data_IF_077596494201
#
_entry.id   IF_077596494201
#
_cell.length_a   1.000
_cell.length_b   1.000
_cell.length_c   1.000
_cell.angle_alpha   90.00
_cell.angle_beta   90.00
_cell.angle_gamma   90.00
#
_symmetry.space_group_name_H-M   'P 1'
#
loop_
_entity.id
_entity.type
_entity.pdbx_description
1 polymer ?
#
# COMPACT_ATOMS: atom_id res chain seq x y z
N UNK A 1 5.96 -17.07 1.22
CA UNK A 1 4.33 -17.14 1.68
C UNK A 1 4.16 -16.29 0.91
N UNK A 2 2.97 -15.59 1.46
CA UNK A 2 2.29 -14.28 0.60
C UNK A 2 3.06 -13.02 0.83
N UNK A 3 3.23 -12.13 1.66
CA UNK A 3 4.43 -11.35 2.28
C UNK A 3 5.07 -11.33 1.61
N UNK A 4 6.41 -12.65 1.39
CA UNK A 4 7.43 -12.25 0.99
C UNK A 4 7.43 -12.33 -0.39
N UNK A 5 6.44 -13.04 -1.00
CA UNK A 5 6.17 -13.24 -2.54
C UNK A 5 6.09 -11.43 -2.67
N UNK A 6 5.04 -10.93 -2.06
CA UNK A 6 4.52 -9.49 -2.89
C UNK A 6 5.37 -8.48 -2.36
N UNK A 7 6.01 -8.58 -1.58
CA UNK A 7 7.61 -7.68 -1.07
C UNK A 7 8.50 -7.63 -1.71
N UNK A 8 9.32 -8.90 -2.28
CA UNK A 8 9.89 -9.11 -3.53
C UNK A 8 9.56 -8.03 -5.12
N UNK A 9 8.25 -9.15 -4.97
CA UNK A 9 7.77 -8.03 -6.20
C UNK A 9 7.59 -6.80 -6.40
N UNK A 10 6.95 -6.27 -5.09
CA UNK A 10 7.30 -5.02 -4.73
C UNK A 10 8.86 -3.87 -5.06
N UNK A 11 9.62 -4.95 -4.90
CA UNK A 11 11.17 -4.18 -4.55
C UNK A 11 11.55 -4.59 -5.91
N UNK A 12 10.98 -5.74 -6.85
CA UNK A 12 11.63 -5.78 -8.50
C UNK A 12 11.04 -4.47 -8.84
N UNK A 13 9.89 -4.59 -8.95
CA UNK A 13 9.04 -3.14 -9.47
C UNK A 13 9.53 -1.99 -9.64
N UNK A 14 9.69 -1.50 -8.44
CA UNK A 14 10.49 -0.07 -8.22
C UNK A 14 11.79 0.00 -8.27
N UNK A 15 12.22 -1.05 -8.10
CA UNK A 15 14.24 -0.87 -8.00
C UNK A 15 14.50 -0.74 -9.31
N UNK A 16 13.95 -0.53 -10.68
CA UNK A 16 14.50 -0.51 -11.76
C UNK A 16 14.43 1.07 -11.91
N UNK A 17 13.97 2.00 -11.30
CA UNK A 17 13.22 3.17 -11.36
C UNK A 17 12.42 3.13 -12.50
N UNK A 18 11.75 2.35 -13.27
CA UNK A 18 11.00 2.63 -14.31
C UNK A 18 9.42 2.94 -14.19
N UNK A 19 9.02 2.01 -13.15
CA UNK A 19 7.62 2.30 -12.20
C UNK A 19 7.85 3.85 -11.91
N UNK A 20 6.46 4.67 -12.11
CA UNK A 20 5.40 3.91 -12.26
C UNK A 20 5.04 4.12 -14.03
N UNK A 21 6.13 4.58 -14.69
CA UNK A 21 5.78 4.78 -16.41
C UNK A 21 4.66 3.79 -16.98
N UNK A 22 3.84 3.98 -17.65
CA UNK A 22 2.80 3.15 -18.41
C UNK A 22 3.68 1.93 -19.28
N UNK A 23 3.50 1.13 -19.54
CA UNK A 23 4.22 -0.24 -20.52
C UNK A 23 5.65 -0.25 -20.59
N UNK A 24 6.34 0.08 -19.60
CA UNK A 24 7.52 0.42 -19.57
C UNK A 24 8.21 -1.08 -19.39
N UNK A 25 7.46 -2.41 -19.38
CA UNK A 25 8.55 -3.47 -19.41
C UNK A 25 9.05 -4.19 -19.58
N UNK A 26 9.23 -3.73 -20.88
CA UNK A 26 10.11 -4.13 -22.08
C UNK A 26 11.50 -3.77 -21.95
N UNK A 27 11.78 -2.54 -20.76
CA UNK A 27 13.24 -1.47 -19.98
C UNK A 27 13.66 -2.33 -19.21
N UNK A 28 13.13 -3.62 -18.80
CA UNK A 28 13.40 -4.13 -17.61
C UNK A 28 14.54 -5.22 -17.98
N UNK A 29 15.38 -5.17 -17.00
CA UNK A 29 16.12 -6.19 -17.21
C UNK A 29 15.64 -8.04 -17.24
N UNK A 30 16.55 -8.92 -17.93
CA UNK A 30 15.70 -9.94 -18.36
C UNK A 30 15.49 -10.95 -17.39
N UNK A 31 16.11 -10.63 -15.88
CA UNK A 31 16.50 -11.30 -14.93
C UNK A 31 15.69 -10.79 -13.91
N UNK A 32 14.75 -9.62 -13.88
CA UNK A 32 13.82 -8.97 -13.35
C UNK A 32 12.38 -8.78 -13.75
N UNK A 33 12.39 -9.36 -15.29
CA UNK A 33 11.18 -9.81 -15.72
C UNK A 33 10.67 -10.95 -15.15
N UNK A 34 11.47 -11.63 -15.34
CA UNK A 34 11.50 -13.49 -15.35
C UNK A 34 10.95 -13.65 -13.17
N UNK A 35 11.65 -12.69 -12.51
CA UNK A 35 11.23 -12.94 -11.01
C UNK A 35 9.72 -12.39 -11.36
N UNK A 36 9.32 -11.09 -11.95
CA UNK A 36 8.18 -10.59 -11.74
C UNK A 36 7.42 -11.50 -12.30
N UNK A 37 7.27 -11.97 -13.61
CA UNK A 37 6.47 -13.35 -13.67
C UNK A 37 6.30 -14.63 -13.29
N UNK A 38 7.40 -15.14 -12.31
CA UNK A 38 7.28 -15.98 -11.49
C UNK A 38 6.41 -15.23 -9.66
N UNK A 39 6.57 -13.91 -9.24
CA UNK A 39 5.91 -13.36 -8.57
C UNK A 39 4.31 -13.78 -8.79
N UNK A 40 3.74 -12.75 -10.11
CA UNK A 40 2.95 -13.28 -10.62
C UNK A 40 1.70 -14.57 -10.47
N UNK A 41 3.15 -15.60 -10.92
CA UNK A 41 2.24 -16.83 -11.09
C UNK A 41 2.08 -17.44 -9.84
N UNK A 42 3.09 -17.42 -8.68
CA UNK A 42 2.24 -17.67 -7.29
C UNK A 42 1.90 -16.82 -7.00
N UNK A 43 1.39 -15.74 -7.00
CA UNK A 43 -0.15 -15.21 -6.16
C UNK A 43 -0.82 -15.85 -7.12
N UNK A 44 -1.11 -15.96 -8.17
CA UNK A 44 -2.42 -16.79 -8.95
C UNK A 44 -2.74 -18.04 -8.12
N UNK A 45 -1.20 -18.63 -7.53
CA UNK A 45 -1.64 -19.66 -6.71
C UNK A 45 -2.51 -19.58 -5.68
N UNK A 46 -1.69 -18.88 -4.76
CA UNK A 46 -2.53 -17.93 -3.88
C UNK A 46 -3.87 -18.21 -3.19
N UNK A 47 -4.35 -17.44 -4.64
CA UNK A 47 -5.35 -16.79 -4.94
C UNK A 47 -6.91 -17.92 -4.46
N UNK A 48 -7.28 -17.48 -3.26
CA UNK A 48 -8.68 -17.93 -2.74
C UNK A 48 -10.04 -18.11 -3.90
N UNK A 49 -10.65 -18.62 -3.90
CA UNK A 49 -11.91 -18.72 -4.37
C UNK A 49 -12.92 -17.26 -4.71
N UNK A 50 -12.87 -16.62 -3.13
CA UNK A 50 -13.46 -15.57 -3.19
C UNK A 50 -12.61 -14.62 -3.89
N UNK A 51 -10.87 -14.96 -4.04
CA UNK A 51 -10.68 -13.26 -5.15
C UNK A 51 -9.36 -12.70 -3.29
N UNK A 52 -9.60 -12.99 -2.45
CA UNK A 52 -8.60 -12.93 -1.73
C UNK A 52 -7.61 -14.01 -1.42
N UNK A 53 -6.39 -13.92 -0.36
CA UNK A 53 -5.16 -14.22 -0.61
C UNK A 53 -5.04 -15.34 0.53
N UNK A 54 -4.63 -16.68 0.18
CA UNK A 54 -4.28 -17.54 0.99
C UNK A 54 -2.26 -17.05 1.91
N UNK A 55 -1.66 -17.18 2.92
CA UNK A 55 -0.28 -16.94 3.65
C UNK A 55 0.29 -17.80 2.90
N UNK A 56 0.27 -19.56 2.56
CA UNK A 56 0.91 -20.23 1.60
C UNK A 56 0.13 -20.96 0.95
N UNK A 57 -0.73 -21.21 1.06
CA UNK A 57 -1.90 -22.05 -0.09
C UNK A 57 -3.30 -21.27 -0.18
N UNK A 58 -3.95 -21.59 -1.11
CA UNK A 58 -5.54 -21.17 -1.55
C UNK A 58 -6.52 -21.85 -0.78
N UNK A 59 -6.00 -22.52 -0.15
CA UNK A 59 -7.35 -23.32 0.99
C UNK A 59 -6.80 -22.56 2.12
N UNK A 60 -5.64 -21.56 2.45
CA UNK A 60 -5.53 -21.10 3.68
C UNK A 60 -6.72 -20.32 3.72
N UNK A 61 -6.82 -19.51 5.15
CA UNK A 61 -7.96 -18.65 5.91
C UNK A 61 -7.07 -17.15 4.53
N UNK A 62 -8.11 -16.83 4.60
CA UNK A 62 -7.76 -15.38 3.67
C UNK A 62 -6.97 -14.26 4.82
N UNK A 63 -5.90 -14.08 4.35
CA UNK A 63 -5.30 -12.80 4.87
C UNK A 63 -5.22 -11.41 4.44
N UNK A 64 -6.04 -10.85 5.24
CA UNK A 64 -6.52 -9.30 4.61
C UNK A 64 -5.97 -8.53 4.16
N UNK A 65 -5.47 -8.01 4.79
CA UNK A 65 -4.37 -7.32 4.61
C UNK A 65 -3.62 -7.39 3.70
N UNK A 66 -2.99 -8.38 3.62
CA UNK A 66 -1.80 -9.06 2.40
C UNK A 66 -2.44 -9.03 1.59
N UNK A 67 -4.24 -9.38 1.39
CA UNK A 67 -4.44 -9.65 -0.15
C UNK A 67 -4.88 -8.09 -0.71
N UNK A 68 -4.92 -7.12 0.06
CA UNK A 68 -4.55 -5.54 -0.70
C UNK A 68 -3.28 -5.67 -0.81
N UNK A 69 -2.31 -5.91 -0.39
CA UNK A 69 -1.08 -5.26 -0.52
C UNK A 69 -0.90 -6.06 -1.80
N UNK A 70 -1.14 -7.69 -2.02
CA UNK A 70 -1.46 -8.42 -3.28
C UNK A 70 -1.78 -7.82 -4.28
N UNK A 71 -3.09 -7.68 -4.18
CA UNK A 71 -4.22 -6.72 -4.99
C UNK A 71 -3.04 -5.48 -5.85
N UNK A 72 -3.01 -4.79 -4.90
CA UNK A 72 -2.20 -3.30 -5.38
C UNK A 72 -0.92 -3.74 -5.91
N UNK A 73 -0.01 -4.84 -5.96
CA UNK A 73 1.49 -5.64 -6.60
C UNK A 73 0.60 -5.73 -8.10
N UNK A 74 -0.52 -6.63 -8.09
CA UNK A 74 -0.56 -6.97 -9.34
C UNK A 74 -0.89 -6.06 -10.37
N UNK A 75 -1.93 -4.83 -9.75
CA UNK A 75 -2.56 -3.65 -10.55
C UNK A 75 -1.12 -3.15 -10.48
N UNK A 76 -0.52 -2.94 -10.01
CA UNK A 76 0.81 -2.02 -10.33
C UNK A 76 1.45 -2.61 -11.16
N UNK A 77 1.84 -3.99 -11.18
CA UNK A 77 2.43 -4.77 -12.17
C UNK A 77 2.10 -4.52 -13.81
N UNK A 78 0.68 -4.19 -13.37
CA UNK A 78 -0.13 -4.50 -14.79
C UNK A 78 -0.09 -3.33 -15.53
N UNK A 79 -0.03 -2.43 -14.69
CA UNK A 79 -0.02 -0.56 -15.54
C UNK A 79 1.35 -1.10 -15.99
N UNK A 80 2.46 -1.32 -15.49
CA UNK A 80 4.10 -1.27 -16.47
C UNK A 80 4.09 -1.87 -17.68
N UNK A 81 3.25 -3.08 -17.72
CA UNK A 81 2.89 -4.63 -18.39
C UNK A 81 3.66 -6.19 -18.28
N UNK A 82 3.08 -5.93 -17.08
CA UNK A 82 3.37 -7.37 -16.41
C UNK A 82 2.15 -7.96 -16.11
N UNK A 83 1.36 -8.66 -16.82
CA UNK A 83 0.08 -9.03 -17.04
C UNK A 83 0.12 -9.90 -16.02
N UNK A 84 -0.97 -10.05 -15.17
CA UNK A 84 -2.00 -10.85 -14.77
C UNK A 84 -2.86 -11.74 -15.65
N UNK A 85 -3.13 -12.85 -14.95
CA UNK A 85 -4.46 -13.05 -15.99
C UNK A 85 -6.06 -12.34 -15.66
N UNK A 86 -6.37 -12.14 -16.06
CA UNK A 86 -7.59 -11.11 -16.25
C UNK A 86 -8.44 -11.91 -15.31
N UNK A 87 -9.00 -12.95 -14.80
CA UNK A 87 -9.72 -13.49 -13.89
C UNK A 87 -9.49 -13.02 -12.37
N UNK A 88 -7.48 -13.14 -12.19
CA UNK A 88 -6.96 -13.11 -10.82
C UNK A 88 -7.58 -11.61 -10.74
N UNK A 89 -7.00 -10.77 -11.85
CA UNK A 89 -7.44 -9.25 -10.93
C UNK A 89 -8.52 -8.68 -10.74
N UNK A 90 -9.47 -9.31 -11.64
CA UNK A 90 -11.22 -9.46 -11.59
C UNK A 90 -11.60 -9.62 -10.27
N UNK A 91 -11.41 -10.92 -9.61
CA UNK A 91 -11.60 -11.71 -8.17
C UNK A 91 -10.94 -10.72 -7.29
N UNK A 92 -9.96 -10.69 -7.03
CA UNK A 92 -8.97 -9.29 -6.28
C UNK A 92 -9.72 -8.32 -5.66
N UNK A 93 -9.65 -7.68 -7.49
CA UNK A 93 -10.96 -6.55 -7.02
C UNK A 93 -12.35 -6.34 -6.42
N UNK A 94 -12.57 -7.67 -7.08
CA UNK A 94 -14.10 -7.75 -6.53
C UNK A 94 -13.98 -8.19 -4.92
N UNK A 95 -13.03 -8.57 -4.63
CA UNK A 95 -12.84 -8.65 -3.18
C UNK A 95 -12.29 -7.56 -2.18
N UNK A 96 -11.59 -6.65 -3.13
CA UNK A 96 -11.52 -5.41 -2.30
C UNK A 96 -12.65 -4.51 -2.20
N UNK A 97 -13.56 -4.61 -3.81
CA UNK A 97 -14.88 -4.04 -3.09
C UNK A 97 -16.15 -4.62 -1.75
N UNK A 98 -16.13 -5.96 -1.65
CA UNK A 98 -17.29 -6.43 -1.20
C UNK A 98 -16.08 -6.34 0.57
N UNK A 99 -15.00 -5.90 0.55
CA UNK A 99 -14.50 -6.27 1.63
C UNK A 99 -14.87 -4.09 2.32
N UNK A 100 -14.97 -3.39 1.23
CA UNK A 100 -15.60 -1.94 1.91
C UNK A 100 -17.13 -1.68 1.82
N UNK A 101 -17.62 -3.03 1.71
CA UNK A 101 -19.25 -2.65 1.28
C UNK A 101 -20.35 -2.60 2.88
N UNK A 102 -19.81 -2.76 3.89
CA UNK A 102 -20.61 -3.17 5.10
C UNK A 102 -20.32 -2.06 5.39
N UNK A 103 -19.94 -1.20 5.74
CA UNK A 103 -19.65 0.19 6.07
C UNK A 103 -19.90 0.42 7.91
N UNK A 104 -19.11 -1.17 7.99
CA UNK A 104 -18.96 -1.38 9.74
C UNK A 104 -17.28 -2.02 9.98
N UNK A 105 -16.91 -1.61 10.94
CA UNK A 105 -15.40 -1.87 10.95
C UNK A 105 -15.17 -2.17 12.05
N UNK A 106 -15.13 -2.79 13.29
CA UNK A 106 -15.38 -2.95 14.69
C UNK A 106 -13.96 -3.39 14.90
N UNK A 107 -12.96 -3.28 14.39
CA UNK A 107 -11.04 -3.27 14.53
C UNK A 107 -10.47 -2.54 13.57
N UNK A 108 -9.39 -2.75 14.50
CA UNK A 108 -8.33 -1.57 13.54
C UNK A 108 -7.75 -2.51 12.63
N UNK A 109 -7.56 -3.36 12.69
CA UNK A 109 -7.39 -4.36 11.19
C UNK A 109 -8.31 -4.63 10.29
N UNK A 110 -9.21 -3.89 10.61
CA UNK A 110 -10.81 -3.61 9.67
C UNK A 110 -10.77 -2.47 9.02
N UNK A 111 -10.41 -1.50 10.23
CA UNK A 111 -9.92 -0.26 9.64
C UNK A 111 -9.19 0.26 8.33
N UNK A 112 -7.76 -0.49 8.69
CA UNK A 112 -6.77 -0.82 8.29
C UNK A 112 -6.49 -1.62 6.87
N UNK A 113 -7.73 -2.07 6.74
CA UNK A 113 -7.46 -3.32 5.35
C UNK A 113 -8.59 -2.20 4.48
N UNK A 114 -9.48 -1.71 5.04
CA UNK A 114 -10.81 -0.79 4.34
C UNK A 114 -9.75 0.73 3.65
N UNK A 115 -9.24 0.93 4.37
CA UNK A 115 -8.48 2.32 3.92
C UNK A 115 -7.27 1.42 2.93
N UNK A 116 -6.82 1.03 2.85
CA UNK A 116 -5.47 0.62 1.75
C UNK A 116 -6.52 -0.01 0.76
N UNK A 117 -7.76 -0.19 0.89
CA UNK A 117 -8.67 -1.47 0.47
C UNK A 117 -9.47 -0.02 -0.77
N UNK A 118 -9.72 1.12 -0.47
CA UNK A 118 -9.89 2.72 -0.80
C UNK A 118 -9.14 2.83 -1.85
N UNK A 119 -7.70 2.89 -1.31
CA UNK A 119 -6.68 3.56 -1.66
C UNK A 119 -6.39 2.56 -2.97
N UNK A 120 -6.53 1.72 -2.77
CA UNK A 120 -6.08 0.80 -4.52
C UNK A 120 -7.25 0.49 -5.32
N UNK A 121 -8.43 1.16 -5.05
CA UNK A 121 -9.47 1.09 -5.94
C UNK A 121 -9.78 2.04 -6.42
N UNK A 122 -9.35 3.35 -5.62
CA UNK A 122 -9.26 5.14 -6.20
C UNK A 122 -8.44 4.81 -7.07
N UNK A 123 -6.94 4.59 -6.59
CA UNK A 123 -5.93 4.50 -7.83
C UNK A 123 -6.38 3.58 -9.29
N UNK A 124 -6.95 2.52 -9.04
CA UNK A 124 -7.16 2.18 -10.32
C UNK A 124 -8.74 2.70 -10.58
N UNK A 125 -9.34 3.10 -10.40
CA UNK A 125 -10.54 4.01 -10.89
C UNK A 125 -11.74 3.06 -10.80
N UNK A 126 -11.88 2.46 -9.46
CA UNK A 126 -12.66 1.18 -9.36
C UNK A 126 -13.84 1.42 -8.17
N UNK A 127 -13.30 2.89 -7.42
CA UNK A 127 -13.57 2.53 -5.95
C UNK A 127 -14.87 3.27 -6.09
N UNK A 128 -15.34 4.15 -4.90
CA UNK A 128 -16.80 4.35 -5.04
C UNK A 128 -16.88 5.64 -4.22
N UNK A 129 -16.98 6.68 -4.23
CA UNK A 129 -16.57 8.58 -3.57
C UNK A 129 -17.96 8.31 -2.48
N UNK A 130 -19.33 7.71 -2.68
CA UNK A 130 -19.89 7.73 -1.62
C UNK A 130 -19.69 6.88 -0.41
N UNK A 131 -19.07 5.47 -0.53
CA UNK A 131 -18.34 4.64 0.31
C UNK A 131 -17.04 5.47 0.71
N UNK A 132 -15.87 5.90 0.26
CA UNK A 132 -15.01 6.71 0.22
C UNK A 132 -15.19 8.07 1.68
N UNK A 133 -16.13 8.87 1.31
CA UNK A 133 -16.64 9.52 1.65
C UNK A 133 -17.55 9.23 3.23
N UNK A 134 -18.08 8.31 3.49
CA UNK A 134 -19.06 7.37 4.60
C UNK A 134 -17.80 7.37 5.52
N UNK A 135 -16.40 6.07 4.85
CA UNK A 135 -15.47 5.67 4.97
C UNK A 135 -14.32 6.60 6.31
N UNK A 136 -14.40 8.01 5.83
CA UNK A 136 -13.45 8.78 5.78
C UNK A 136 -14.02 9.49 6.99
N UNK A 137 -15.67 9.45 6.84
CA UNK A 137 -16.29 10.99 8.26
C UNK A 137 -16.41 9.78 8.90
N UNK A 138 -16.31 8.64 9.57
CA UNK A 138 -17.26 7.97 10.52
C UNK A 138 -15.45 7.30 10.98
N UNK A 139 -14.60 7.17 10.41
CA UNK A 139 -13.52 6.46 10.74
C UNK A 139 -11.97 6.88 10.66
N UNK A 140 -11.40 8.00 10.38
CA UNK A 140 -10.30 8.67 10.65
C UNK A 140 -9.98 9.11 12.18
N UNK A 141 -10.80 8.73 13.25
CA UNK A 141 -10.41 8.85 14.75
C UNK A 141 -9.94 7.63 15.02
N UNK A 142 -10.50 6.98 13.94
CA UNK A 142 -9.82 5.15 14.65
C UNK A 142 -8.62 4.84 13.88
N UNK A 143 -7.99 5.41 12.84
CA UNK A 143 -6.69 4.52 12.20
C UNK A 143 -5.53 4.31 12.91
N UNK A 144 -5.33 3.50 12.72
CA UNK A 144 -4.06 2.60 13.65
C UNK A 144 -2.50 3.40 13.26
N UNK A 145 -2.73 4.08 12.10
CA UNK A 145 -1.53 4.92 11.99
C UNK A 145 -1.43 6.18 10.80
N UNK A 146 -0.50 6.95 10.79
CA UNK A 146 -0.11 7.68 9.45
C UNK A 146 -0.59 7.24 7.52
N UNK A 147 0.26 6.03 8.09
CA UNK A 147 -0.49 5.24 6.35
C UNK A 147 -1.67 5.33 6.32
N UNK A 148 -2.80 5.12 6.90
CA UNK A 148 -4.29 5.20 6.27
C UNK A 148 -4.65 6.68 6.13
N UNK A 149 -4.08 7.65 6.91
CA UNK A 149 -4.12 9.07 6.49
C UNK A 149 -4.00 9.43 4.91
N UNK A 150 -2.29 8.78 4.48
CA UNK A 150 -1.82 8.75 3.43
C UNK A 150 -2.38 8.48 2.22
N UNK A 151 -3.26 6.75 2.53
CA UNK A 151 -4.29 6.52 1.55
C UNK A 151 -5.13 7.36 1.03
N UNK A 152 -6.31 7.53 2.70
CA UNK A 152 -7.32 8.95 2.81
C UNK A 152 -6.76 10.17 1.94
N UNK A 153 -5.54 10.51 2.09
CA UNK A 153 -5.35 11.55 1.36
C UNK A 153 -5.04 11.38 -0.38
N UNK A 154 -4.54 10.47 -0.78
CA UNK A 154 -4.56 9.46 -2.12
C UNK A 154 -5.88 9.69 -3.13
N UNK A 155 -6.87 8.98 -1.95
CA UNK A 155 -7.77 8.24 -2.41
C UNK A 155 -8.88 9.30 -2.60
N UNK A 156 -9.01 10.63 -1.93
CA UNK A 156 -10.09 11.35 -1.88
C UNK A 156 -9.29 12.52 -2.88
N UNK A 157 -8.04 12.52 -3.25
CA UNK A 157 -7.45 13.72 -3.96
C UNK A 157 -7.73 13.43 -5.63
N UNK A 158 -8.00 11.57 -5.72
CA UNK A 158 -8.12 11.03 -7.27
C UNK A 158 -9.41 11.14 -7.68
N UNK A 159 -10.68 11.36 -6.25
CA UNK A 159 -12.20 11.70 -6.72
C UNK A 159 -12.38 13.32 -6.53
N UNK A 160 -11.24 14.21 -6.17
CA UNK A 160 -11.94 15.74 -6.12
C UNK A 160 -11.97 16.11 -5.13
N UNK A 161 -12.68 15.47 -3.92
CA UNK A 161 -12.77 15.68 -2.86
C UNK A 161 -11.54 17.12 -1.46
N UNK A 162 -11.91 18.04 -2.45
CA UNK A 162 -10.50 19.02 -1.76
C UNK A 162 -11.11 18.93 -0.29
N UNK A 163 -11.78 19.10 0.05
CA UNK A 163 -12.68 19.19 1.54
C UNK A 163 -11.85 18.43 2.66
N UNK A 164 -12.37 17.30 2.22
CA UNK A 164 -11.44 15.78 2.65
C UNK A 164 -9.95 15.56 3.01
N UNK A 165 -9.50 15.82 1.47
CA UNK A 165 -8.27 15.74 1.35
C UNK A 165 -7.61 16.45 2.20
N UNK A 166 -8.28 18.07 1.88
CA UNK A 166 -7.18 18.76 2.87
C UNK A 166 -7.35 18.40 4.37
N UNK A 167 -8.42 18.16 5.20
CA UNK A 167 -8.45 17.51 6.46
C UNK A 167 -7.49 16.48 6.73
N UNK A 168 -7.65 15.73 5.66
CA UNK A 168 -6.23 14.29 5.82
C UNK A 168 -5.17 14.95 5.64
N UNK A 169 -4.37 15.96 4.54
CA UNK A 169 -3.43 16.57 4.86
C UNK A 169 -3.37 17.06 5.75
N UNK A 170 -4.09 18.17 6.52
CA UNK A 170 -3.67 18.26 8.09
C UNK A 170 -3.66 17.67 8.79
N UNK A 171 -4.02 16.36 9.05
CA UNK A 171 -3.42 15.58 10.42
C UNK A 171 -2.74 14.81 9.75
N UNK A 172 -1.57 14.75 8.72
CA UNK A 172 -0.80 14.25 7.97
C UNK A 172 0.43 14.89 8.57
N UNK A 173 0.27 16.63 8.70
CA UNK A 173 1.35 17.02 8.99
C UNK A 173 1.26 17.36 10.64
N UNK A 174 0.34 17.00 11.19
CA UNK A 174 0.62 16.85 12.31
C UNK A 174 1.18 15.63 13.09
N UNK A 175 0.82 14.96 12.30
CA UNK A 175 1.91 13.73 12.62
C UNK A 175 3.10 13.60 12.40
N UNK A 176 3.51 14.68 11.86
CA UNK A 176 5.07 14.57 11.28
C UNK A 176 6.04 15.48 12.47
N UNK A 177 5.39 16.00 13.17
CA UNK A 177 5.70 16.41 14.35
C UNK A 177 6.22 15.61 15.48
N UNK A 178 5.73 14.06 15.40
CA UNK A 178 5.68 12.93 16.02
C UNK A 178 6.24 11.48 15.46
N UNK A 179 6.64 11.92 14.37
CA UNK A 179 6.63 10.56 13.86
C UNK A 179 7.47 9.59 13.86
N UNK A 180 8.54 9.79 15.04
CA UNK A 180 9.45 8.99 15.53
C UNK A 180 9.20 8.67 17.18
N UNK A 181 8.76 9.74 17.77
CA UNK A 181 8.45 9.63 19.06
C UNK A 181 7.01 8.91 19.47
N UNK A 182 5.49 8.62 18.39
CA UNK A 182 4.67 7.86 18.67
C UNK A 182 4.93 6.76 19.63
N UNK A 183 4.64 6.65 20.13
CA UNK A 183 4.80 5.36 21.16
C UNK A 183 3.82 4.17 20.45
N UNK A 184 4.77 3.07 20.52
CA UNK A 184 4.66 1.71 19.59
C UNK A 184 3.36 1.19 20.17
N UNK A 185 2.50 1.91 20.85
CA UNK A 185 1.23 0.90 20.86
C UNK A 185 -0.14 1.05 20.15
N UNK A 186 0.49 1.16 18.76
CA UNK A 186 -0.69 0.56 17.72
C UNK A 186 0.22 -1.29 17.75
N UNK A 187 -0.95 -1.97 18.30
CA UNK A 187 -1.00 -3.31 18.10
C UNK A 187 -1.12 -3.56 16.74
N UNK A 188 0.12 -3.69 15.91
CA UNK A 188 0.11 -4.00 14.64
C UNK A 188 0.38 -5.76 14.87
N UNK A 189 -0.36 -6.00 13.32
CA UNK A 189 -0.40 -7.07 13.19
C UNK A 189 0.51 -8.02 12.79
N UNK A 190 1.30 -8.86 12.31
CA UNK A 190 2.55 -9.41 12.54
C UNK A 190 3.30 -9.21 11.34
N UNK A 191 2.52 -8.22 10.53
CA UNK A 191 3.27 -7.10 9.32
C UNK A 191 3.88 -6.11 9.24
N UNK A 192 3.56 -5.45 10.71
CA UNK A 192 3.61 -4.19 10.83
C UNK A 192 4.69 -3.86 11.14
N UNK A 193 5.42 -2.79 11.69
CA UNK A 193 6.72 -1.88 12.15
C UNK A 193 6.75 -0.54 11.85
N UNK A 194 7.31 0.03 13.24
CA UNK A 194 6.86 1.54 13.01
C UNK A 194 7.89 1.88 11.69
N UNK A 195 9.10 1.74 11.32
CA UNK A 195 9.52 1.53 10.14
C UNK A 195 9.07 1.61 8.70
N UNK A 196 8.25 0.20 9.08
CA UNK A 196 7.16 -0.15 7.59
C UNK A 196 5.94 1.02 7.69
N UNK A 197 5.78 1.23 8.48
CA UNK A 197 4.81 2.76 8.69
C UNK A 197 5.20 3.86 8.10
N UNK A 198 6.17 4.54 8.59
CA UNK A 198 6.78 5.82 8.55
C UNK A 198 6.99 5.81 6.85
N UNK A 199 7.72 4.49 6.34
CA UNK A 199 8.12 4.12 4.86
C UNK A 199 7.23 4.00 3.49
N UNK A 200 5.87 3.24 4.18
CA UNK A 200 4.85 3.26 3.80
C UNK A 200 4.24 5.38 3.58
N UNK A 201 4.18 5.40 4.52
CA UNK A 201 3.42 7.00 4.93
C UNK A 201 4.21 7.82 3.78
N UNK A 202 5.61 7.95 3.71
CA UNK A 202 6.27 8.90 3.17
C UNK A 202 6.31 8.59 1.58
N UNK A 203 5.78 6.85 1.08
CA UNK A 203 6.06 6.85 -0.05
C UNK A 203 4.43 7.15 -0.70
N UNK A 204 3.60 6.93 -0.17
CA UNK A 204 2.25 7.19 -0.45
C UNK A 204 1.97 8.67 -0.75
N UNK A 205 3.04 9.83 0.33
CA UNK A 205 3.27 11.05 -0.08
C UNK A 205 3.80 11.87 -0.95
N UNK A 206 4.83 10.85 -1.23
CA UNK A 206 5.43 11.20 -2.52
C UNK A 206 4.85 10.67 -3.58
N UNK A 207 4.03 9.93 -3.92
CA UNK A 207 3.19 9.57 -4.99
C UNK A 207 2.52 10.41 -5.65
N UNK A 208 1.74 11.08 -4.54
CA UNK A 208 0.92 12.18 -4.60
C UNK A 208 0.74 13.95 -4.62
N UNK A 209 2.49 14.07 -4.81
CA UNK A 209 2.91 15.14 -5.04
C UNK A 209 2.64 15.97 -3.93
N UNK A 210 2.98 15.55 -2.73
CA UNK A 210 2.94 16.31 -1.47
C UNK A 210 4.47 16.93 -0.81
N UNK A 211 4.28 18.01 -1.73
CA UNK A 211 5.80 18.94 -1.21
C UNK A 211 5.41 19.68 -0.07
N UNK A 212 6.19 19.27 1.14
CA UNK A 212 6.03 19.89 2.36
C UNK A 212 7.49 19.60 3.11
N UNK A 213 7.58 20.77 3.26
CA UNK A 213 9.39 20.61 4.22
C UNK A 213 9.38 19.80 5.61
N UNK A 214 7.94 19.61 6.57
CA UNK A 214 7.83 18.74 7.66
C UNK A 214 8.02 17.39 6.38
N UNK A 215 7.38 16.57 5.92
CA UNK A 215 7.63 15.46 5.25
C UNK A 215 9.07 14.88 4.66
N UNK A 216 9.72 16.57 4.27
CA UNK A 216 11.04 16.23 3.84
C UNK A 216 11.81 15.88 5.10
N UNK A 217 12.08 16.70 5.99
CA UNK A 217 12.24 16.66 7.60
C UNK A 217 12.46 15.33 7.93
N UNK A 218 11.32 14.49 8.05
CA UNK A 218 10.46 13.07 8.55
C UNK A 218 11.81 12.40 7.34
N UNK A 219 11.33 12.24 6.02
CA UNK A 219 12.71 11.62 5.46
C UNK A 219 13.84 11.43 5.56
N UNK A 220 14.79 12.68 6.04
CA UNK A 220 15.97 13.05 6.16
C UNK A 220 16.13 12.35 7.17
N UNK A 221 15.32 12.35 8.28
CA UNK A 221 15.78 11.63 10.05
C UNK A 221 15.33 9.84 9.29
N UNK A 222 14.64 9.86 9.10
CA UNK A 222 14.07 8.53 8.61
C UNK A 222 15.18 7.43 7.67
N UNK A 223 15.68 8.22 6.77
CA UNK A 223 17.39 7.83 6.06
C UNK A 223 18.33 7.77 7.49
N UNK A 224 18.75 8.76 7.89
CA UNK A 224 19.44 8.71 9.43
C UNK A 224 18.93 7.45 10.15
N UNK A 225 17.89 7.00 10.57
CA UNK A 225 17.52 5.82 11.39
C UNK A 225 17.59 4.46 10.70
N UNK A 226 17.46 4.32 9.08
CA UNK A 226 17.52 2.96 8.57
C UNK A 226 19.21 3.10 8.36
N UNK A 227 19.86 3.91 7.99
CA UNK A 227 21.80 3.47 7.88
C UNK A 227 22.15 3.59 9.30
N UNK A 228 21.46 3.15 10.28
CA UNK A 228 21.96 2.81 11.74
C UNK A 228 21.21 1.30 11.94
N UNK A 229 20.55 0.41 11.11
CA UNK A 229 20.14 -0.41 11.32
C UNK A 229 20.86 -1.61 10.50
N UNK A 230 21.19 -2.42 11.12
CA UNK A 230 21.56 -3.39 10.51
C UNK A 230 20.59 -4.82 9.73
N UNK A 231 19.27 -4.83 10.28
CA UNK A 231 18.20 -6.35 9.50
C UNK A 231 17.06 -5.21 9.25
N UNK A 232 16.52 -5.34 8.12
CA UNK A 232 15.52 -5.09 7.87
C UNK A 232 14.06 -6.57 7.62
N UNK A 233 12.88 -6.84 7.98
CA UNK A 233 12.44 -7.58 7.47
C UNK A 233 11.96 -7.61 5.72
N UNK A 234 11.74 -8.66 5.27
CA UNK A 234 11.45 -8.46 3.48
C UNK A 234 10.41 -7.53 3.67
N UNK A 235 9.57 -7.52 4.17
CA UNK A 235 8.55 -6.16 4.07
C UNK A 235 8.71 -4.91 4.77
N UNK A 236 9.52 -4.26 5.38
CA UNK A 236 10.61 -3.36 5.42
C UNK A 236 11.26 -2.87 4.40
N UNK A 237 11.70 -3.78 3.86
CA UNK A 237 13.00 -3.60 2.86
C UNK A 237 12.10 -3.41 1.88
N UNK A 238 10.66 -3.83 1.39
CA UNK A 238 10.01 -3.04 0.05
C UNK A 238 9.57 -1.73 0.71
N UNK A 239 8.89 -1.35 1.38
CA UNK A 239 8.20 -0.28 2.13
C UNK A 239 9.59 0.64 1.69
N UNK A 240 10.67 0.79 2.79
CA UNK A 240 11.56 1.81 2.67
C UNK A 240 12.37 1.52 1.14
N UNK A 241 12.53 0.74 0.25
CA UNK A 241 13.15 0.84 -1.28
C UNK A 241 11.87 1.53 -2.16
N UNK A 242 10.83 1.39 -1.89
CA UNK A 242 9.21 1.99 -2.29
C UNK A 242 9.41 3.57 -1.87
N UNK A 243 9.84 3.89 -0.59
CA UNK A 243 9.59 5.46 -0.16
C UNK A 243 10.69 6.06 -0.41
N UNK A 244 12.28 5.54 -0.96
CA UNK A 244 13.42 5.92 -1.42
C UNK A 244 12.85 6.56 -2.74
N UNK A 245 12.64 5.27 -3.56
CA UNK A 245 12.53 5.63 -5.33
C UNK A 245 11.46 6.47 -5.29
N UNK A 246 10.43 7.10 -4.36
CA UNK A 246 9.50 7.79 -4.64
C UNK A 246 9.69 8.81 -4.67
N UNK A 247 10.53 9.72 -3.44
CA UNK A 247 10.98 10.41 -3.04
C UNK A 247 12.11 11.53 -3.60
N UNK A 248 12.65 10.74 -4.63
CA UNK A 248 14.41 11.23 -5.62
C UNK A 248 13.73 11.58 -6.74
N UNK A 249 11.95 11.28 -6.76
CA UNK A 249 11.40 11.92 -7.87
C UNK A 249 10.74 12.92 -7.93
#
# INVERSE_FOLDING_TARGET
CLEQTTSRGMGFLFGTGKYPSSNTAHLFPLDLKEQLAKTISRLAILQRHDGSFGLWSSSDNSEKWLSVYATDFLTRANEVGFYAQKKTIRAAVAWLRSNIRGGYFKTWEKVATAAYSHYVLARIGEGNIGKLRHFYDNYRDEFPSATETAFMVSALDAYGDVGRSKQAKDSLMEWTSNAFNSPSYIQYDHYSSPLREIAATLHIAAENDIKNKKLISVAESFSKHISERKYFSTHESAWISMAALSIER
#
